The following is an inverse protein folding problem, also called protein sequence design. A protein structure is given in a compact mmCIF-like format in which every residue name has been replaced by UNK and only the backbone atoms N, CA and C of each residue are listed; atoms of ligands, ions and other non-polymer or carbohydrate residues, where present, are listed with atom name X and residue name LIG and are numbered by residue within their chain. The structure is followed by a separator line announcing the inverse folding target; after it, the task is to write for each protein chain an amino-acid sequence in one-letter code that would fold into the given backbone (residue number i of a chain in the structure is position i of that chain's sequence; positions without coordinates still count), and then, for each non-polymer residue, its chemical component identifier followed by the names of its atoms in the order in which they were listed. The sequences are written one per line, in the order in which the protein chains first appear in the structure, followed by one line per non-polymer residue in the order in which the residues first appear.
data_IF_854747468940
#
_entry.id   IF_854747468940
#
_cell.length_a   1.000
_cell.length_b   1.000
_cell.length_c   1.000
_cell.angle_alpha   90.00
_cell.angle_beta   90.00
_cell.angle_gamma   90.00
#
_symmetry.space_group_name_H-M   'P 1'
#
loop_
_entity.id
_entity.type
_entity.pdbx_description
1 polymer ?
#
# COMPACT_ATOMS: atom_id res chain seq x y z
N UNK A 1 -11.66 1.85 -18.16
CA UNK A 1 -11.49 2.63 -17.28
C UNK A 1 -10.43 3.99 -16.93
N UNK A 2 -10.40 4.62 -16.93
CA UNK A 2 -8.74 5.60 -16.85
C UNK A 2 -9.10 5.86 -15.30
N UNK A 3 -8.54 5.97 -14.82
CA UNK A 3 -8.27 6.60 -13.15
C UNK A 3 -7.46 7.89 -13.38
N UNK A 4 -8.17 8.73 -12.57
CA UNK A 4 -7.62 10.60 -12.33
C UNK A 4 -6.09 10.45 -11.63
N UNK A 5 -5.15 11.41 -12.80
CA UNK A 5 -3.67 11.61 -12.00
C UNK A 5 -3.96 11.55 -10.53
N UNK A 6 -2.78 10.67 -9.89
CA UNK A 6 -3.00 11.20 -8.53
C UNK A 6 -3.22 10.23 -7.86
N UNK A 7 -4.05 9.24 -8.46
CA UNK A 7 -4.78 8.48 -7.85
C UNK A 7 -4.05 7.37 -7.54
N UNK A 8 -4.42 6.26 -6.17
CA UNK A 8 -3.37 4.98 -6.52
C UNK A 8 -4.29 4.24 -6.51
N UNK A 9 -3.72 3.08 -7.33
CA UNK A 9 -4.43 1.99 -7.75
C UNK A 9 -3.93 0.54 -6.76
N UNK A 10 -4.66 -0.19 -6.09
CA UNK A 10 -3.71 -1.17 -5.81
C UNK A 10 -4.45 -2.99 -6.15
N UNK A 11 -3.32 -3.65 -6.90
CA UNK A 11 -3.64 -4.64 -7.42
C UNK A 11 -2.93 -5.69 -6.49
N UNK A 12 -3.67 -5.97 -6.07
CA UNK A 12 -3.21 -6.91 -4.68
C UNK A 12 -3.08 -8.41 -5.74
N UNK A 13 -3.95 -8.96 -6.28
CA UNK A 13 -3.27 -10.02 -7.05
C UNK A 13 -2.20 -10.44 -7.92
N UNK A 14 -2.16 -9.22 -8.56
CA UNK A 14 -0.85 -8.70 -9.47
C UNK A 14 0.89 -8.42 -8.80
N UNK A 15 -0.24 -8.18 -7.26
CA UNK A 15 1.01 -7.52 -6.35
C UNK A 15 1.87 -6.60 -7.00
N UNK A 16 0.89 -5.58 -6.94
CA UNK A 16 1.58 -4.01 -8.07
C UNK A 16 0.68 -2.96 -7.27
N UNK A 17 0.66 -2.21 -6.93
CA UNK A 17 0.64 -0.50 -7.03
C UNK A 17 1.12 0.56 -7.69
N UNK A 18 0.01 1.15 -8.30
CA UNK A 18 0.16 2.15 -9.39
C UNK A 18 -0.21 3.32 -9.02
N UNK A 19 1.23 4.50 -8.61
CA UNK A 19 0.37 5.96 -8.64
C UNK A 19 0.48 6.61 -10.50
N UNK A 20 -1.16 7.11 -10.06
CA UNK A 20 -1.16 7.76 -11.55
C UNK A 20 -0.80 8.77 -12.25
N UNK A 21 -0.16 8.50 -13.10
CA UNK A 21 0.53 9.88 -13.52
C UNK A 21 -0.74 10.74 -14.86
N UNK A 22 -0.24 11.50 -15.64
CA UNK A 22 -1.70 12.20 -16.26
C UNK A 22 -0.82 11.26 -17.74
N UNK A 23 -1.60 11.45 -18.79
CA UNK A 23 -1.98 10.55 -20.29
C UNK A 23 -1.88 9.39 -20.31
N UNK A 24 -2.54 9.03 -19.03
CA UNK A 24 -2.43 7.59 -18.81
C UNK A 24 -1.32 6.82 -18.41
N UNK A 25 -0.51 7.57 -17.96
CA UNK A 25 0.52 6.69 -17.45
C UNK A 25 0.80 6.28 -16.05
N UNK A 26 1.94 5.17 -15.66
CA UNK A 26 1.43 5.12 -14.09
C UNK A 26 3.12 4.97 -13.99
N UNK A 27 3.02 4.83 -12.62
CA UNK A 27 4.49 4.39 -11.80
C UNK A 27 4.04 2.91 -11.08
N UNK A 28 4.67 2.52 -11.41
CA UNK A 28 4.76 0.98 -10.69
C UNK A 28 5.38 0.55 -9.56
N UNK A 29 5.06 -0.01 -8.46
CA UNK A 29 5.54 -0.57 -7.79
C UNK A 29 5.62 -1.77 -7.03
N UNK A 30 6.20 -2.70 -6.84
CA UNK A 30 6.20 -4.02 -6.30
C UNK A 30 6.01 -3.44 -4.80
N UNK A 31 4.77 -4.70 -4.67
CA UNK A 31 4.28 -4.43 -3.19
C UNK A 31 3.93 -6.42 -2.59
N UNK A 32 4.35 -6.31 -1.35
CA UNK A 32 3.94 -7.20 -0.46
C UNK A 32 2.17 -7.50 -0.11
N UNK A 33 1.52 -8.42 0.25
CA UNK A 33 0.40 -8.29 0.43
C UNK A 33 0.37 -8.94 1.47
N UNK A 34 -0.40 -8.16 2.41
CA UNK A 34 -0.79 -8.86 3.91
C UNK A 34 -1.82 -9.64 4.15
N UNK A 35 -2.98 -10.48 4.86
CA UNK A 35 -3.84 -11.03 5.21
C UNK A 35 -4.24 -10.01 5.75
N UNK A 36 -4.20 -8.72 6.17
CA UNK A 36 -4.74 -7.78 6.73
C UNK A 36 -5.28 -6.68 5.30
N UNK A 37 -5.09 -6.85 4.09
CA UNK A 37 -5.22 -6.59 3.26
C UNK A 37 -6.69 -7.08 2.75
N UNK A 38 -6.85 -8.18 2.93
CA UNK A 38 -8.05 -8.54 2.47
C UNK A 38 -9.47 -7.91 2.78
N UNK A 39 -9.18 -7.45 3.97
CA UNK A 39 -10.59 -6.80 4.73
C UNK A 39 -11.07 -5.48 4.23
N UNK A 40 -10.36 -5.05 2.98
CA UNK A 40 -10.83 -3.65 2.25
C UNK A 40 -10.67 -3.77 0.95
N UNK A 41 -11.79 -3.58 -0.21
CA UNK A 41 -11.54 -3.08 -1.12
C UNK A 41 -12.73 -1.76 -1.30
N UNK A 42 -12.65 -1.17 -2.91
CA UNK A 42 -13.47 -0.31 -3.12
C UNK A 42 -12.58 0.93 -3.13
N UNK A 43 -13.28 1.98 -2.92
CA UNK A 43 -12.68 3.55 -2.92
C UNK A 43 -12.83 3.93 -1.69
N UNK A 44 -11.18 4.77 -1.51
CA UNK A 44 -10.68 5.74 -0.04
C UNK A 44 -9.85 6.56 -0.65
N UNK A 45 -9.63 6.99 0.32
CA UNK A 45 -8.29 7.98 0.48
C UNK A 45 -7.45 8.14 0.98
N UNK A 46 -6.40 9.09 1.08
CA UNK A 46 -5.03 9.04 1.76
C UNK A 46 -6.07 10.16 3.04
N UNK A 47 -5.86 9.34 3.67
CA UNK A 47 -6.25 10.73 5.06
C UNK A 47 -4.96 11.28 6.11
N UNK A 48 -4.25 10.43 6.20
CA UNK A 48 -2.84 10.43 6.76
C UNK A 48 -1.67 10.04 6.07
N UNK A 49 -0.81 10.91 6.64
CA UNK A 49 0.58 10.40 5.96
C UNK A 49 1.60 10.77 7.22
N UNK A 50 2.87 9.78 7.22
CA UNK A 50 3.72 9.94 8.33
C UNK A 50 5.01 9.12 7.82
N UNK A 51 5.88 10.08 8.42
CA UNK A 51 7.40 9.76 8.51
C UNK A 51 7.55 8.85 9.55
N UNK A 52 8.80 7.51 9.45
CA UNK A 52 8.87 7.17 10.16
C UNK A 52 7.70 6.36 11.23
N UNK A 53 6.87 5.82 11.18
CA UNK A 53 5.38 5.52 11.78
C UNK A 53 5.91 4.88 12.68
N UNK A 54 4.92 5.38 14.33
CA UNK A 54 5.05 3.88 15.40
C UNK A 54 3.90 3.03 14.62
N UNK A 55 4.23 1.88 15.61
CA UNK A 55 2.90 0.88 15.02
C UNK A 55 2.93 0.23 16.29
N UNK A 56 0.94 0.25 16.52
CA UNK A 56 0.33 -0.51 16.66
C UNK A 56 -0.54 -1.47 16.59
N UNK A 57 -0.67 -2.69 17.52
CA UNK A 57 -1.12 -4.02 16.16
C UNK A 57 -2.55 -3.99 16.53
N UNK A 58 -3.62 -3.88 15.66
CA UNK A 58 -4.74 -4.11 15.86
C UNK A 58 -5.20 -5.65 16.53
N UNK A 59 -6.25 -4.98 17.43
CA UNK A 59 -6.61 -7.00 17.88
C UNK A 59 -6.88 -7.93 17.35
N UNK A 60 -7.14 -7.97 16.09
CA UNK A 60 -7.32 -8.70 15.00
C UNK A 60 -5.64 -9.01 14.81
N UNK A 61 -4.63 -8.36 14.80
CA UNK A 61 -3.28 -8.82 14.53
C UNK A 61 -2.50 -9.38 15.54
N UNK A 62 -3.19 -9.08 17.08
CA UNK A 62 -2.72 -9.45 18.12
C UNK A 62 -3.14 -11.30 18.36
N UNK A 63 -4.30 -11.29 18.01
CA UNK A 63 -5.07 -12.70 18.05
C UNK A 63 -4.22 -13.59 16.91
N UNK A 64 -4.17 -13.28 15.81
CA UNK A 64 -3.58 -14.10 14.69
C UNK A 64 -1.94 -14.52 15.39
N UNK A 65 -1.34 -13.45 15.49
CA UNK A 65 0.24 -13.68 15.85
C UNK A 65 0.46 -14.17 17.18
N UNK A 66 0.22 -13.62 18.38
CA UNK A 66 -0.39 -14.00 19.79
C UNK A 66 0.69 -13.08 20.42
N UNK A 67 2.08 -13.68 20.65
CA UNK A 67 2.93 -12.65 21.94
C UNK A 67 3.72 -11.99 20.94
N UNK A 68 2.78 -10.86 20.84
CA UNK A 68 3.65 -9.89 20.23
C UNK A 68 3.43 -8.38 21.01
N UNK A 69 4.54 -7.19 20.67
CA UNK A 69 4.25 -6.18 21.96
C UNK A 69 2.97 -5.36 21.00
N UNK A 70 2.22 -4.59 22.34
CA UNK A 70 1.32 -3.80 22.15
C UNK A 70 1.73 -2.29 21.17
N UNK A 71 3.15 -2.07 21.13
CA UNK A 71 3.61 -0.96 20.71
C UNK A 71 4.90 -0.87 20.40
N UNK A 72 4.99 -0.54 18.88
CA UNK A 72 6.42 -0.38 18.56
C UNK A 72 6.74 0.94 18.04
N UNK A 73 7.85 1.19 18.67
CA UNK A 73 8.62 2.92 18.61
C UNK A 73 8.69 2.88 16.48
N UNK A 74 9.17 4.06 16.45
CA UNK A 74 9.66 4.31 14.96
C UNK A 74 11.16 3.63 15.01
N UNK A 75 11.76 3.09 13.85
CA UNK A 75 12.65 2.88 13.88
C UNK A 75 12.93 1.25 12.80
N UNK A 76 14.37 1.47 12.28
CA UNK A 76 14.51 0.17 11.69
C UNK A 76 14.00 -1.02 11.89
N UNK A 77 13.57 -1.73 13.65
CA UNK A 77 13.14 -2.48 13.80
C UNK A 77 11.63 -2.38 13.71
N UNK A 78 11.05 -1.67 13.30
CA UNK A 78 9.47 -1.05 12.72
C UNK A 78 8.88 -2.36 11.99
N UNK A 79 8.34 -3.16 11.73
CA UNK A 79 6.92 -2.96 10.36
C UNK A 79 6.91 -2.41 9.61
N UNK A 80 6.14 -1.21 9.89
CA UNK A 80 5.89 -0.14 9.10
C UNK A 80 6.86 0.46 8.30
N UNK A 81 8.31 0.28 8.80
CA UNK A 81 9.13 0.87 7.74
C UNK A 81 9.36 2.61 8.29
N UNK A 82 9.98 2.96 6.99
CA UNK A 82 9.93 4.69 6.64
C UNK A 82 8.69 5.20 6.84
N UNK A 83 8.24 5.21 5.58
CA UNK A 83 6.39 6.16 5.42
C UNK A 83 5.51 5.15 5.62
N UNK A 84 4.11 5.75 6.53
CA UNK A 84 2.98 5.09 5.97
C UNK A 84 2.12 6.06 5.49
N UNK A 85 1.57 5.20 4.72
CA UNK A 85 -0.17 6.08 3.95
C UNK A 85 -1.31 5.28 4.84
N UNK A 86 -1.72 6.11 5.53
CA UNK A 86 -3.54 5.51 6.19
C UNK A 86 -4.37 5.72 5.16
N UNK A 87 -5.51 4.63 5.05
CA UNK A 87 -6.38 4.98 4.19
C UNK A 87 -7.54 4.80 4.48
N UNK A 88 -8.47 6.02 4.23
CA UNK A 88 -9.62 6.19 5.37
C UNK A 88 -10.82 6.29 4.18
N UNK A 89 -12.11 5.53 4.56
CA UNK A 89 -13.60 6.11 3.83
C UNK A 89 -14.45 7.18 4.56
N UNK A 90 -13.92 8.33 4.16
CA UNK A 90 -14.68 8.86 4.63
C UNK A 90 -13.97 9.54 5.99
N UNK A 91 -14.75 9.66 7.31
CA UNK A 91 -13.75 9.88 8.65
C UNK A 91 -13.32 8.49 8.83
N UNK A 92 -13.90 7.69 8.29
CA UNK A 92 -13.65 5.99 8.82
C UNK A 92 -12.01 5.55 8.41
N UNK A 93 -11.52 5.47 9.75
CA UNK A 93 -9.94 4.38 9.25
C UNK A 93 -10.46 3.45 9.10
N UNK A 94 -9.93 2.79 7.90
CA UNK A 94 -10.49 1.81 7.45
C UNK A 94 -9.07 0.26 7.88
N UNK A 95 -8.31 0.70 8.70
CA UNK A 95 -7.02 0.42 9.19
C UNK A 95 -6.24 -0.44 8.19
N UNK A 96 -6.15 0.15 6.81
CA UNK A 96 -5.91 -0.45 5.94
C UNK A 96 -4.69 0.81 5.85
N UNK A 97 -3.45 -0.25 5.78
CA UNK A 97 -1.92 0.75 5.21
C UNK A 97 -1.24 0.60 4.51
N UNK A 98 -0.58 1.32 3.67
CA UNK A 98 0.70 1.37 2.26
C UNK A 98 1.71 2.14 3.17
N UNK A 99 2.90 1.26 3.14
CA UNK A 99 3.88 1.54 4.03
C UNK A 99 4.96 0.66 3.96
N UNK A 100 5.98 1.18 4.39
CA UNK A 100 7.66 0.66 3.37
C UNK A 100 7.89 -0.49 4.63
N UNK A 101 9.11 -1.05 4.99
CA UNK A 101 8.99 -2.82 5.85
C UNK A 101 10.21 -3.03 5.82
N UNK A 102 10.60 -3.05 7.12
CA UNK A 102 11.73 -4.05 7.87
C UNK A 102 12.41 -5.27 7.27
N UNK A 103 11.56 -5.80 5.99
CA UNK A 103 12.03 -7.07 5.51
C UNK A 103 11.74 -6.96 3.83
N UNK A 104 12.45 -6.05 2.80
CA UNK A 104 12.50 -5.93 1.85
C UNK A 104 12.70 -7.48 0.77
N UNK A 105 13.61 -8.17 1.55
CA UNK A 105 13.43 -9.42 0.55
C UNK A 105 12.07 -10.17 0.36
N UNK A 106 11.09 -9.96 0.80
CA UNK A 106 9.73 -10.63 0.81
C UNK A 106 8.58 -9.51 0.07
N UNK A 107 9.24 -8.40 -0.61
CA UNK A 107 8.30 -7.50 -1.60
C UNK A 107 8.15 -8.73 -2.83
N UNK A 108 6.96 -8.74 -3.22
CA UNK A 108 6.36 -9.39 -4.61
C UNK A 108 5.88 -10.47 -4.00
N UNK A 109 5.95 -10.75 -2.36
CA UNK A 109 5.02 -12.49 -1.93
C UNK A 109 3.84 -11.82 -1.38
N UNK A 110 3.26 -12.95 -0.81
CA UNK A 110 1.94 -12.95 0.17
C UNK A 110 2.39 -13.35 1.25
N UNK A 111 2.53 -12.76 2.71
CA UNK A 111 2.66 -12.98 3.97
C UNK A 111 1.64 -12.42 4.86
N UNK A 112 1.53 -13.29 5.84
CA UNK A 112 0.75 -13.00 6.73
C UNK A 112 0.29 -11.74 7.45
N UNK A 113 1.13 -10.88 7.99
CA UNK A 113 1.20 -9.51 8.55
C UNK A 113 0.83 -7.92 7.99
N UNK A 114 0.33 -7.23 8.23
CA UNK A 114 0.55 -5.68 7.69
C UNK A 114 -0.41 -5.65 6.41
N UNK A 115 -0.67 -4.58 6.02
CA UNK A 115 -1.54 -4.70 4.32
C UNK A 115 -0.33 -4.84 3.10
N UNK A 116 -0.31 -3.62 2.95
CA UNK A 116 0.86 -3.44 1.77
C UNK A 116 1.58 -3.09 2.18
N UNK A 117 3.01 -3.39 1.98
CA UNK A 117 4.50 -3.25 1.93
C UNK A 117 5.09 -2.81 1.02
N UNK A 118 5.96 -1.77 0.79
CA UNK A 118 6.79 -1.12 -0.08
C UNK A 118 8.57 -1.63 0.10
N UNK A 119 9.48 -1.67 -0.20
CA UNK A 119 10.90 -1.30 0.19
C UNK A 119 10.47 0.44 1.06
N UNK A 120 11.45 0.25 1.46
CA UNK A 120 11.77 1.77 2.00
C UNK A 120 11.75 2.82 1.22
N UNK A 121 12.30 2.84 -0.24
CA UNK A 121 13.06 3.91 -1.33
C UNK A 121 11.80 4.10 -1.20
N UNK A 122 11.13 3.04 -1.95
CA UNK A 122 9.95 3.35 -2.91
C UNK A 122 8.88 3.40 -2.08
N UNK A 123 8.74 3.50 -0.61
CA UNK A 123 7.62 3.99 0.54
C UNK A 123 7.93 5.44 0.03
N UNK A 124 9.37 5.85 0.66
CA UNK A 124 9.67 7.23 0.10
C UNK A 124 9.08 7.95 -0.87
N UNK A 125 9.44 7.47 -2.20
CA UNK A 125 8.98 7.83 -3.63
C UNK A 125 7.68 8.40 -3.82
N UNK A 126 6.99 7.20 -3.05
CA UNK A 126 5.30 7.10 -2.87
C UNK A 126 4.82 8.20 -2.31
N UNK A 127 5.51 8.37 -0.82
CA UNK A 127 4.74 9.31 -0.24
C UNK A 127 5.26 10.83 -0.64
N UNK A 128 6.50 11.23 -1.43
CA UNK A 128 6.68 12.64 -1.89
C UNK A 128 5.78 12.59 -2.82
N UNK A 129 4.81 11.99 -3.41
CA UNK A 129 4.15 12.69 -4.78
C UNK A 129 2.68 11.98 -4.01
N UNK A 130 2.52 11.67 -3.09
CA UNK A 130 1.13 11.28 -2.43
C UNK A 130 0.71 12.89 -1.86
N UNK A 131 -0.79 13.36 -2.17
CA UNK A 131 -1.14 14.36 -1.25
C UNK A 131 -2.13 13.58 -0.06
N UNK A 132 -2.41 14.11 0.95
CA UNK A 132 -3.65 14.04 2.25
C UNK A 132 -4.49 14.05 0.95
N UNK A 133 -5.68 13.49 0.70
CA UNK A 133 -6.88 13.34 0.30
C UNK A 133 -6.84 12.74 -1.50
N UNK A 134 -5.50 12.21 -1.77
CA UNK A 134 -5.31 11.57 -2.65
C UNK A 134 -6.65 10.49 -2.75
N UNK A 135 -7.46 9.78 -3.87
CA UNK A 135 -8.13 8.76 -4.20
C UNK A 135 -7.27 7.66 -3.89
N UNK A 136 -7.70 6.53 -3.21
CA UNK A 136 -7.25 5.39 -3.63
C UNK A 136 -8.47 4.39 -4.31
N UNK A 137 -7.78 3.14 -4.81
CA UNK A 137 -9.00 2.78 -5.45
C UNK A 137 -8.28 1.15 -5.23
N UNK A 138 -8.74 0.09 -4.65
CA UNK A 138 -8.49 -0.67 -3.83
C UNK A 138 -8.69 -1.99 -4.71
N UNK A 139 -8.30 -2.74 -5.47
CA UNK A 139 -9.27 -3.75 -6.50
C UNK A 139 -9.48 -5.03 -5.40
N UNK A 140 -10.77 -5.23 -5.48
CA UNK A 140 -11.66 -6.84 -5.22
C UNK A 140 -10.39 -7.63 -5.69
N UNK A 141 -10.65 -8.87 -5.35
CA UNK A 141 -9.95 -10.06 -5.79
C UNK A 141 -10.37 -10.39 -7.06
N UNK A 142 -9.84 -10.90 -8.44
CA UNK A 142 -10.38 -11.08 -9.80
C UNK A 142 -10.80 -9.32 -10.19
N UNK A 143 -10.46 -8.44 -9.77
CA UNK A 143 -10.33 -7.27 -10.93
C UNK A 143 -9.72 -7.07 -11.20
N UNK A 144 -8.37 -6.88 -11.01
CA UNK A 144 -7.24 -6.70 -11.40
C UNK A 144 -6.74 -6.86 -12.83
N UNK A 145 -5.70 -6.00 -13.26
CA UNK A 145 -5.55 -5.44 -14.88
C UNK A 145 -4.75 -6.74 -15.38
N UNK A 146 -5.26 -6.81 -16.39
CA UNK A 146 -5.13 -8.14 -17.48
C UNK A 146 -4.12 -7.06 -18.67
N UNK A 147 -3.24 -8.44 -19.10
CA UNK A 147 -2.73 -8.09 -21.08
C UNK A 147 -3.84 -7.27 -21.57
N UNK A 148 -5.31 -8.07 -21.39
CA UNK A 148 -5.71 -7.90 -22.50
C UNK A 148 -6.81 -6.44 -22.35
N UNK A 149 -6.56 -5.87 -20.80
CA UNK A 149 -7.29 -4.54 -20.58
C UNK A 149 -6.53 -3.48 -19.39
N UNK A 150 -5.49 -3.32 -19.80
CA UNK A 150 -4.35 -2.61 -18.55
C UNK A 150 -5.31 -1.28 -18.64
N UNK A 151 -4.99 -1.01 -17.23
CA UNK A 151 -5.47 0.12 -16.57
C UNK A 151 -5.06 1.47 -16.99
N UNK A 152 -3.71 1.11 -16.75
CA UNK A 152 -2.28 2.58 -17.59
C UNK A 152 -1.35 1.69 -17.95
N UNK A 153 -0.67 2.77 -18.74
CA UNK A 153 0.68 2.74 -19.10
C UNK A 153 1.54 2.77 -18.51
N UNK A 154 2.79 1.21 -17.98
CA UNK A 154 3.47 1.80 -17.05
C UNK A 154 5.17 3.23 -17.95
N UNK A 155 5.31 3.51 -16.92
CA UNK A 155 6.63 4.90 -17.05
C UNK A 155 7.50 4.30 -16.28
N UNK A 156 8.47 4.67 -16.59
CA UNK A 156 9.95 4.59 -15.54
C UNK A 156 9.54 4.24 -14.26
N UNK A 157 10.47 4.96 -13.18
CA UNK A 157 10.53 5.14 -11.69
C UNK A 157 10.89 3.51 -11.40
N UNK A 158 9.99 2.93 -10.93
CA UNK A 158 10.32 1.48 -9.63
C UNK A 158 9.24 0.46 -10.43
N UNK A 159 9.19 0.77 -11.73
CA UNK A 159 8.99 -0.53 -12.49
C UNK A 159 9.80 -1.82 -12.58
N UNK A 160 9.41 -2.55 -11.88
CA UNK A 160 9.92 -4.22 -11.37
C UNK A 160 10.01 -5.27 -12.22
N UNK A 161 10.15 -4.82 -13.76
CA UNK A 161 9.86 -6.12 -14.49
C UNK A 161 10.81 -7.36 -14.34
#
# INVERSE_FOLDING_TARGET
RKETAGTIVVDSDARYLYYVLPEGKAIRYGITVGEDALAFSGLAKVGRKEEWPSWTPTNDIKKRLGNIPAYVAPGPHNPMGSRALYVYEGNRDTLYRIHGTNQPEYIGSAISSGCIRLTNEDAIDLFNRVKVGSMVVVLAPGQGDSPSNPRVAFTGGRDVN
#
